data_IF_602224278851
#
_entry.id   IF_602224278851
#
_cell.length_a   1.000
_cell.length_b   1.000
_cell.length_c   1.000
_cell.angle_alpha   90.00
_cell.angle_beta   90.00
_cell.angle_gamma   90.00
#
_symmetry.space_group_name_H-M   'P 1'
#
loop_
_entity.id
_entity.type
_entity.pdbx_description
1 polymer ?
#
# COMPACT_ATOMS: atom_id res chain seq x y z
N UNK A 1 27.01 -48.09 6.78
CA UNK A 1 26.08 -48.00 7.73
C UNK A 1 25.50 -46.42 7.49
N UNK A 2 26.34 -45.68 7.84
CA UNK A 2 26.46 -44.06 7.75
C UNK A 2 26.27 -43.72 6.87
N UNK A 3 26.99 -44.03 5.31
CA UNK A 3 26.46 -43.17 3.98
C UNK A 3 25.23 -43.33 3.55
N UNK A 4 24.34 -45.29 4.21
CA UNK A 4 23.04 -45.14 3.87
C UNK A 4 22.04 -44.41 4.15
N UNK A 5 22.48 -43.99 5.57
CA UNK A 5 21.67 -42.85 6.52
C UNK A 5 21.55 -41.83 5.90
N UNK A 6 22.68 -41.12 5.23
CA UNK A 6 23.11 -39.67 5.19
C UNK A 6 22.15 -39.95 3.88
N UNK A 7 22.47 -40.76 2.57
CA UNK A 7 21.73 -40.98 1.47
C UNK A 7 20.01 -41.08 2.08
N UNK A 8 19.85 -41.86 2.81
CA UNK A 8 17.71 -41.88 2.87
C UNK A 8 17.68 -40.68 3.59
N UNK A 9 18.44 -39.78 4.10
CA UNK A 9 17.76 -38.59 4.60
C UNK A 9 18.18 -37.51 3.88
N UNK A 10 18.87 -37.52 2.52
CA UNK A 10 19.15 -36.69 1.80
C UNK A 10 18.25 -36.46 0.69
N UNK A 11 17.52 -37.94 0.44
CA UNK A 11 16.71 -38.02 -0.23
C UNK A 11 15.00 -38.23 -0.02
N UNK A 12 14.87 -38.07 1.54
CA UNK A 12 13.56 -37.63 2.35
C UNK A 12 13.50 -36.20 2.41
N UNK A 13 14.61 -35.38 2.47
CA UNK A 13 15.12 -34.18 2.51
C UNK A 13 13.92 -33.39 1.12
N UNK A 14 14.64 -33.96 -0.12
CA UNK A 14 14.43 -33.63 -1.16
C UNK A 14 12.76 -34.35 -1.86
N UNK A 15 12.14 -35.44 -1.10
CA UNK A 15 10.71 -35.68 -1.71
C UNK A 15 9.87 -34.47 -0.86
N UNK A 16 11.02 -34.07 0.67
CA UNK A 16 9.82 -33.09 1.53
C UNK A 16 9.56 -31.75 0.77
N UNK A 17 10.94 -31.01 0.44
CA UNK A 17 11.42 -29.79 -0.38
C UNK A 17 10.33 -29.85 -1.73
N UNK A 18 9.81 -31.29 -2.73
CA UNK A 18 9.64 -31.21 -3.73
C UNK A 18 7.93 -31.14 -3.42
N UNK A 19 7.36 -31.56 -2.51
CA UNK A 19 6.41 -31.82 -1.92
C UNK A 19 5.49 -30.05 -1.21
N UNK A 20 6.59 -29.20 -0.56
CA UNK A 20 6.63 -27.99 -0.21
C UNK A 20 6.45 -27.25 -1.21
N UNK A 21 6.70 -27.73 -2.27
CA UNK A 21 6.76 -26.52 -3.87
C UNK A 21 5.65 -26.91 -4.25
N UNK A 22 4.84 -28.17 -4.57
CA UNK A 22 3.59 -28.45 -4.75
C UNK A 22 2.53 -27.94 -3.83
N UNK A 23 2.98 -27.85 -2.67
CA UNK A 23 1.71 -27.64 -1.97
C UNK A 23 1.82 -25.97 -2.16
N UNK A 24 2.93 -25.16 -1.98
CA UNK A 24 2.97 -24.09 -2.37
C UNK A 24 2.75 -23.44 -3.93
N UNK A 25 2.86 -23.79 -4.79
CA UNK A 25 2.00 -23.62 -6.05
C UNK A 25 0.79 -23.93 -6.14
N UNK A 26 0.28 -24.88 -4.94
CA UNK A 26 -1.35 -25.02 -5.31
C UNK A 26 -2.04 -24.06 -4.58
N UNK A 27 -1.59 -23.68 -3.47
CA UNK A 27 -2.19 -22.66 -2.71
C UNK A 27 -1.91 -21.24 -3.58
N UNK A 28 -0.86 -21.29 -4.41
CA UNK A 28 -0.91 -19.59 -5.23
C UNK A 28 -2.26 -19.74 -5.99
N UNK A 29 -2.86 -20.59 -6.93
CA UNK A 29 -3.45 -21.81 -7.85
C UNK A 29 -4.72 -20.96 -7.27
N UNK A 30 -5.06 -21.09 -5.26
CA UNK A 30 -6.39 -20.74 -4.87
C UNK A 30 -5.96 -19.19 -4.41
N UNK A 31 -4.83 -18.53 -4.20
CA UNK A 31 -4.88 -17.12 -4.14
C UNK A 31 -5.72 -16.51 -5.44
N UNK A 32 -5.39 -17.33 -7.11
CA UNK A 32 -5.51 -16.41 -7.96
C UNK A 32 -6.97 -16.81 -8.28
N UNK A 33 -7.59 -17.84 -8.07
CA UNK A 33 -8.94 -18.32 -7.93
C UNK A 33 -9.73 -16.94 -7.18
N UNK A 34 -9.12 -16.75 -5.85
CA UNK A 34 -10.34 -15.86 -4.99
C UNK A 34 -9.55 -14.53 -5.35
N UNK A 35 -8.83 -14.45 -6.43
CA UNK A 35 -8.30 -13.13 -7.10
C UNK A 35 -9.41 -12.53 -7.75
N UNK A 36 -10.15 -13.57 -8.55
CA UNK A 36 -10.98 -13.36 -9.99
C UNK A 36 -12.61 -13.45 -9.12
N UNK A 37 -12.33 -13.49 -7.60
CA UNK A 37 -13.64 -13.05 -6.80
C UNK A 37 -14.59 -14.65 -7.06
N UNK A 38 -13.77 -15.73 -7.51
CA UNK A 38 -14.32 -17.23 -7.47
C UNK A 38 -13.53 -18.10 -6.24
N UNK A 39 -14.63 -18.04 -5.03
CA UNK A 39 -14.37 -18.74 -3.88
C UNK A 39 -14.38 -20.11 -4.26
N UNK A 40 -15.43 -20.51 -4.93
CA UNK A 40 -15.75 -21.94 -5.17
C UNK A 40 -14.62 -22.99 -5.39
N UNK A 41 -14.02 -22.70 -6.43
CA UNK A 41 -12.62 -23.16 -6.57
C UNK A 41 -11.85 -23.54 -4.95
N UNK A 42 -11.42 -22.74 -4.69
CA UNK A 42 -10.61 -22.48 -3.41
C UNK A 42 -11.51 -23.16 -2.44
N UNK A 43 -12.86 -22.95 -1.78
CA UNK A 43 -13.60 -24.02 -1.17
C UNK A 43 -13.49 -25.74 -1.27
N UNK A 44 -13.11 -25.89 -2.39
CA UNK A 44 -13.66 -27.46 -2.63
C UNK A 44 -12.12 -27.68 -2.91
N UNK A 45 -10.99 -27.32 -3.66
CA UNK A 45 -10.16 -27.92 -3.29
C UNK A 45 -9.53 -27.47 -2.40
N UNK A 46 -9.59 -26.22 -1.55
CA UNK A 46 -8.52 -26.08 -0.47
C UNK A 46 -9.04 -26.98 0.56
N UNK A 47 -10.30 -27.61 0.82
CA UNK A 47 -10.86 -28.13 2.00
C UNK A 47 -9.92 -29.36 2.72
N UNK A 48 -9.87 -29.98 1.84
CA UNK A 48 -8.93 -31.22 2.21
C UNK A 48 -7.69 -31.33 2.63
N UNK A 49 -6.51 -30.23 2.04
CA UNK A 49 -5.40 -29.72 2.15
C UNK A 49 -5.06 -28.99 3.00
N UNK A 50 -5.76 -28.01 3.46
CA UNK A 50 -5.60 -27.06 4.05
C UNK A 50 -6.69 -26.46 5.30
N UNK A 51 -7.90 -27.23 5.66
CA UNK A 51 -8.79 -26.75 6.20
C UNK A 51 -10.13 -25.93 5.31
N UNK A 52 -10.83 -25.65 5.83
CA UNK A 52 -11.98 -24.65 5.26
C UNK A 52 -11.11 -23.68 5.59
N UNK A 53 -11.78 -22.50 4.51
CA UNK A 53 -11.11 -21.08 4.44
C UNK A 53 -11.34 -20.27 5.43
N UNK A 54 -11.19 -19.27 5.94
CA UNK A 54 -11.48 -18.20 6.96
C UNK A 54 -12.89 -17.82 6.71
N UNK A 55 -13.61 -17.41 7.89
CA UNK A 55 -15.02 -17.48 8.25
C UNK A 55 -14.81 -15.88 8.02
N UNK A 56 -16.16 -15.37 6.78
CA UNK A 56 -16.05 -14.27 6.72
C UNK A 56 -16.99 -13.31 7.72
N UNK A 57 -16.90 -12.12 8.13
CA UNK A 57 -15.96 -10.95 7.05
C UNK A 57 -14.14 -11.36 7.39
N UNK A 58 -13.88 -11.36 5.70
CA UNK A 58 -12.34 -11.70 6.38
C UNK A 58 -11.26 -10.32 6.18
N UNK A 59 -9.83 -10.39 6.49
CA UNK A 59 -9.34 -9.65 6.10
C UNK A 59 -8.09 -9.58 5.20
N UNK A 60 -7.99 -9.29 4.06
CA UNK A 60 -7.05 -9.81 2.97
C UNK A 60 -5.80 -8.83 3.65
N UNK A 61 -4.74 -9.09 3.56
CA UNK A 61 -3.54 -8.93 3.60
C UNK A 61 -2.70 -9.24 2.49
N UNK A 62 -1.84 -8.11 2.22
CA UNK A 62 -0.75 -8.51 1.49
C UNK A 62 1.07 -8.08 2.47
N UNK A 63 2.12 -8.97 1.75
CA UNK A 63 3.38 -9.01 2.54
C UNK A 63 4.14 -8.47 1.23
N UNK A 64 5.47 -7.44 1.10
CA UNK A 64 5.98 -7.29 -0.16
C UNK A 64 6.93 -8.41 -0.38
N UNK A 65 7.50 -8.27 -2.29
CA UNK A 65 7.29 -9.28 -2.59
C UNK A 65 8.85 -10.28 -2.14
N UNK A 66 9.50 -9.33 -1.49
CA UNK A 66 10.69 -10.24 -1.24
C UNK A 66 10.09 -11.35 0.12
N UNK A 67 9.07 -10.43 0.58
CA UNK A 67 8.33 -11.34 1.88
C UNK A 67 8.54 -13.39 1.22
N UNK A 68 8.37 -13.00 -0.07
CA UNK A 68 7.97 -14.93 -0.75
C UNK A 68 8.93 -15.84 -0.52
N UNK A 69 10.38 -14.92 -0.62
CA UNK A 69 11.46 -15.91 -0.58
C UNK A 69 12.28 -16.43 1.05
N UNK A 70 11.21 -15.57 1.80
CA UNK A 70 11.70 -15.99 3.17
C UNK A 70 10.96 -17.37 3.40
N UNK A 71 11.96 -18.40 3.83
CA UNK A 71 11.30 -19.84 4.36
C UNK A 71 11.03 -19.33 5.60
N UNK A 72 11.55 -18.98 6.49
CA UNK A 72 10.92 -19.05 7.99
C UNK A 72 9.78 -18.29 8.04
N UNK A 73 9.36 -17.28 7.20
CA UNK A 73 8.23 -16.70 7.00
C UNK A 73 7.04 -17.86 6.65
N UNK A 74 7.36 -18.36 5.62
CA UNK A 74 6.65 -19.61 5.16
C UNK A 74 6.08 -20.88 5.95
N UNK A 75 6.89 -20.83 6.63
CA UNK A 75 7.60 -22.19 7.18
C UNK A 75 5.92 -21.71 8.97
N UNK A 76 6.56 -20.69 9.70
CA UNK A 76 5.84 -19.83 10.31
C UNK A 76 4.61 -19.92 9.88
N UNK A 77 3.95 -18.97 8.93
CA UNK A 77 2.65 -18.91 8.28
C UNK A 77 2.27 -20.80 8.21
N UNK A 78 2.93 -21.96 7.71
CA UNK A 78 2.42 -22.75 7.68
C UNK A 78 1.90 -23.75 9.01
N UNK A 79 2.99 -23.44 10.47
CA UNK A 79 2.79 -23.95 11.15
C UNK A 79 0.89 -23.00 11.73
N UNK A 80 1.64 -22.09 11.80
CA UNK A 80 -0.11 -21.32 12.36
C UNK A 80 -1.23 -21.67 11.60
N UNK A 81 -1.74 -22.03 10.34
CA UNK A 81 -2.76 -22.29 9.26
C UNK A 81 -2.53 -24.07 10.13
N UNK A 82 -1.70 -24.56 10.24
CA UNK A 82 -2.14 -25.89 10.71
C UNK A 82 -2.58 -26.19 12.16
N UNK A 83 -2.35 -25.53 13.30
CA UNK A 83 -2.47 -25.23 13.90
C UNK A 83 -4.22 -24.74 14.19
N UNK A 84 -4.41 -23.61 13.53
CA UNK A 84 -5.41 -22.80 13.54
C UNK A 84 -6.17 -23.06 11.94
N UNK A 85 -6.86 -24.11 12.04
CA UNK A 85 -7.29 -24.75 10.59
C UNK A 85 -8.89 -23.78 10.36
N UNK A 86 -8.85 -23.37 9.47
CA UNK A 86 -9.95 -22.19 9.50
C UNK A 86 -10.03 -20.81 10.14
N UNK A 87 -8.58 -20.36 10.63
CA UNK A 87 -8.73 -19.11 11.10
C UNK A 87 -7.35 -18.36 10.39
N UNK A 88 -6.34 -19.17 9.49
CA UNK A 88 -5.80 -18.38 8.92
C UNK A 88 -5.39 -19.41 7.30
N UNK A 89 -5.68 -18.58 6.45
CA UNK A 89 -5.13 -19.31 5.06
C UNK A 89 -4.23 -17.79 4.39
N UNK A 90 -2.83 -18.72 3.69
CA UNK A 90 -2.08 -17.82 3.02
C UNK A 90 -1.87 -19.00 1.49
N UNK A 91 -0.95 -17.77 0.78
CA UNK A 91 -0.82 -18.00 -0.64
C UNK A 91 0.64 -17.00 -1.25
N UNK A 92 0.99 -17.85 -2.26
CA UNK A 92 1.92 -16.79 -2.65
C UNK A 92 0.63 -16.01 -4.07
N UNK A 93 0.50 -14.57 -3.79
CA UNK A 93 0.08 -13.23 -4.73
C UNK A 93 1.24 -13.21 -5.78
N UNK A 94 0.95 -12.18 -6.86
CA UNK A 94 1.62 -11.71 -7.86
C UNK A 94 3.07 -11.14 -7.75
N UNK A 95 2.94 -9.98 -6.28
CA UNK A 95 3.52 -9.00 -5.80
C UNK A 95 4.05 -9.55 -4.13
N UNK A 96 3.37 -10.65 -3.62
CA UNK A 96 3.96 -10.61 -2.03
C UNK A 96 3.07 -11.95 -1.80
N UNK A 97 3.51 -12.33 -0.33
CA UNK A 97 2.34 -13.44 0.07
C UNK A 97 1.14 -12.99 0.44
N UNK A 98 -0.07 -13.84 0.21
CA UNK A 98 -1.18 -12.92 0.52
C UNK A 98 -1.96 -14.03 1.79
N UNK A 99 -1.89 -12.84 2.79
CA UNK A 99 -2.71 -13.70 3.99
C UNK A 99 -4.15 -13.31 4.31
N UNK A 100 -4.87 -14.23 4.54
CA UNK A 100 -6.19 -13.99 4.90
C UNK A 100 -6.55 -14.32 6.52
N UNK A 101 -7.28 -13.71 7.10
CA UNK A 101 -7.93 -14.32 8.03
C UNK A 101 -9.09 -13.41 8.77
N UNK A 102 -9.84 -14.18 9.32
CA UNK A 102 -11.03 -13.62 9.96
C UNK A 102 -10.71 -12.29 10.35
N UNK A 103 -11.90 -11.24 10.39
CA UNK A 103 -11.99 -9.65 10.98
C UNK A 103 -10.98 -10.00 12.39
N UNK A 104 -12.16 -10.96 13.04
CA UNK A 104 -11.54 -10.87 14.29
C UNK A 104 -10.48 -11.52 14.88
N UNK A 105 -9.53 -11.86 14.06
CA UNK A 105 -8.10 -12.58 14.57
C UNK A 105 -7.43 -11.63 13.91
N UNK A 106 -7.48 -10.71 12.91
CA UNK A 106 -6.38 -9.28 12.29
C UNK A 106 -5.52 -9.19 13.39
N UNK A 107 -5.50 -9.69 14.61
CA UNK A 107 -4.10 -9.07 15.58
C UNK A 107 -3.23 -10.05 14.98
N UNK A 108 -3.48 -11.43 14.63
CA UNK A 108 -2.18 -12.05 14.16
C UNK A 108 -1.09 -11.48 12.83
N UNK A 109 -1.53 -10.39 12.21
CA UNK A 109 -0.99 -10.13 11.39
C UNK A 109 -0.21 -9.05 11.87
N UNK A 110 -0.22 -8.34 13.15
CA UNK A 110 0.56 -7.47 13.35
C UNK A 110 1.83 -8.55 14.34
N UNK A 111 1.55 -9.60 14.62
CA UNK A 111 2.32 -10.85 15.12
C UNK A 111 3.24 -11.09 13.47
N UNK A 112 2.97 -11.10 12.89
CA UNK A 112 3.78 -11.63 11.11
C UNK A 112 4.61 -9.90 11.11
N UNK A 113 3.86 -8.64 11.51
CA UNK A 113 4.56 -7.85 11.13
C UNK A 113 5.71 -7.39 11.66
N UNK A 114 5.89 -7.33 13.18
CA UNK A 114 7.09 -7.67 14.25
C UNK A 114 7.79 -8.65 14.22
N UNK A 115 7.22 -9.88 13.84
CA UNK A 115 8.87 -11.02 14.20
C UNK A 115 9.26 -10.83 13.17
N UNK A 116 9.11 -10.70 11.59
CA UNK A 116 9.75 -10.92 10.67
C UNK A 116 10.26 -9.31 9.79
N UNK A 117 9.74 -8.28 10.98
CA UNK A 117 10.06 -6.62 10.39
C UNK A 117 9.93 -6.23 8.94
N UNK A 118 9.19 -7.16 8.74
CA UNK A 118 8.31 -6.20 7.69
C UNK A 118 6.72 -5.27 7.27
N UNK A 119 6.25 -5.15 6.28
CA UNK A 119 5.05 -4.06 6.09
C UNK A 119 4.18 -5.17 5.36
N UNK A 120 2.70 -5.07 6.18
CA UNK A 120 2.01 -5.87 5.81
C UNK A 120 0.73 -4.85 5.75
N UNK A 121 -0.12 -4.68 4.48
CA UNK A 121 -1.14 -3.94 3.76
C UNK A 121 -2.29 -4.85 3.87
N UNK A 122 -3.07 -4.32 4.83
CA UNK A 122 -4.19 -4.64 5.49
C UNK A 122 -5.57 -4.06 4.26
N UNK A 123 -6.42 -5.07 4.24
CA UNK A 123 -8.08 -4.24 3.36
C UNK A 123 -9.00 -3.97 4.65
N UNK A 124 -9.80 -3.48 4.18
CA UNK A 124 -10.98 -3.15 5.16
C UNK A 124 -11.54 -5.25 5.20
N UNK A 125 -12.42 -5.52 6.34
CA UNK A 125 -13.16 -6.07 6.44
C UNK A 125 -14.38 -6.81 5.54
N UNK A 126 -14.39 -7.91 4.67
CA UNK A 126 -15.13 -8.13 3.18
C UNK A 126 -15.50 -9.76 3.21
N UNK A 127 -16.15 -9.63 2.04
CA UNK A 127 -16.51 -11.14 1.99
C UNK A 127 -15.98 -11.84 0.42
N UNK A 128 -15.74 -12.35 0.24
CA UNK A 128 -15.06 -13.45 -0.73
C UNK A 128 -15.05 -13.20 -2.02
N UNK A 129 -16.55 -12.56 -2.04
CA UNK A 129 -17.47 -11.69 -3.40
C UNK A 129 -16.72 -10.60 -4.23
N UNK A 130 -15.74 -10.05 -3.06
CA UNK A 130 -15.14 -8.85 -3.00
C UNK A 130 -13.64 -8.88 -2.79
N UNK A 131 -13.39 -9.86 -2.96
CA UNK A 131 -11.44 -10.14 -2.46
C UNK A 131 -10.49 -9.46 -3.65
N UNK A 132 -10.89 -9.86 -5.17
CA UNK A 132 -10.12 -8.59 -5.75
C UNK A 132 -10.13 -6.96 -5.27
N UNK A 133 -10.83 -6.71 -4.70
CA UNK A 133 -10.85 -5.03 -4.35
C UNK A 133 -9.99 -4.84 -3.16
N UNK A 134 -10.18 -5.90 -2.38
CA UNK A 134 -9.69 -6.16 -0.61
C UNK A 134 -8.59 -6.12 -0.90
N UNK A 135 -8.29 -7.12 -2.11
CA UNK A 135 -6.68 -7.18 -2.95
C UNK A 135 -6.03 -6.27 -2.54
N UNK A 136 -6.96 -5.58 -4.27
CA UNK A 136 -5.83 -4.09 -4.33
C UNK A 136 -5.97 -2.97 -3.58
N UNK A 137 -7.14 -3.19 -2.02
CA UNK A 137 -6.83 -1.94 -0.99
C UNK A 137 -5.74 -2.32 0.08
N UNK A 138 -5.49 -3.64 -0.25
CA UNK A 138 -4.29 -4.48 1.23
C UNK A 138 -2.65 -3.92 0.38
N UNK A 139 -2.98 -3.95 -1.07
CA UNK A 139 -1.53 -3.65 -1.51
C UNK A 139 -1.47 -2.11 -1.58
N UNK A 140 -2.24 -1.37 -2.00
CA UNK A 140 -2.26 -0.09 -1.69
C UNK A 140 -2.03 0.87 -0.06
N UNK A 141 -2.20 0.14 0.36
CA UNK A 141 -1.82 0.15 2.20
C UNK A 141 -0.94 -0.26 2.57
N UNK A 142 -0.37 -0.97 1.69
CA UNK A 142 1.19 -1.55 1.92
C UNK A 142 1.88 -0.61 1.44
N UNK A 143 1.61 -0.11 0.19
CA UNK A 143 2.80 0.50 -0.53
C UNK A 143 3.36 1.65 0.32
N UNK A 144 2.21 2.39 1.30
CA UNK A 144 2.43 3.79 2.08
C UNK A 144 3.24 3.44 2.95
N UNK A 145 3.46 2.42 3.79
CA UNK A 145 4.38 2.22 4.56
C UNK A 145 5.85 2.00 4.15
N UNK A 146 6.77 2.79 4.85
CA UNK A 146 8.69 2.86 4.72
C UNK A 146 9.16 1.74 5.48
N UNK A 147 8.69 1.68 7.11
CA UNK A 147 9.09 0.72 7.96
C UNK A 147 7.94 -0.02 7.79
N UNK A 148 8.61 -1.46 8.59
CA UNK A 148 7.92 -2.18 9.26
C UNK A 148 6.70 -2.30 9.93
N UNK A 149 5.67 -2.80 9.93
CA UNK A 149 4.42 -2.82 10.32
C UNK A 149 3.00 -2.96 9.62
N UNK A 150 2.16 -2.66 10.36
CA UNK A 150 0.35 -3.11 9.50
C UNK A 150 0.05 -1.68 8.80
N UNK A 151 -0.27 -1.41 7.85
CA UNK A 151 -1.04 -0.53 7.37
C UNK A 151 -2.30 -1.20 7.04
N UNK A 152 -3.39 0.09 7.68
CA UNK A 152 -4.53 -0.07 7.13
C UNK A 152 -5.21 0.60 6.05
N UNK A 153 -5.82 0.26 5.35
CA UNK A 153 -6.71 0.53 4.14
C UNK A 153 -7.77 1.50 4.90
N UNK A 154 -8.26 1.69 5.75
CA UNK A 154 -9.49 2.51 6.42
C UNK A 154 -8.72 3.76 6.74
N UNK A 155 -7.36 3.53 7.51
CA UNK A 155 -6.43 4.58 8.08
C UNK A 155 -6.09 5.17 6.46
N UNK A 156 -5.29 4.55 5.27
CA UNK A 156 -5.43 5.32 4.40
C UNK A 156 -6.73 5.74 3.24
N UNK A 157 -8.15 5.40 3.70
CA UNK A 157 -8.66 6.15 3.38
C UNK A 157 -9.45 7.58 3.98
N UNK A 158 -8.85 7.71 4.96
CA UNK A 158 -9.14 8.50 6.20
C UNK A 158 -8.11 9.44 5.80
N UNK A 159 -6.95 9.32 5.51
CA UNK A 159 -6.00 10.26 5.18
C UNK A 159 -6.00 10.88 3.70
N UNK A 160 -7.57 10.81 3.26
CA UNK A 160 -7.71 11.51 2.10
C UNK A 160 -7.21 11.07 0.33
N UNK A 161 -8.18 10.83 -0.55
CA UNK A 161 -7.75 10.72 -1.79
C UNK A 161 -6.33 11.30 -2.43
N UNK A 162 -5.24 12.46 -1.92
CA UNK A 162 -4.30 12.75 -2.48
C UNK A 162 -3.00 12.01 -1.40
N UNK A 163 -3.35 11.49 0.08
CA UNK A 163 -2.86 10.30 0.72
C UNK A 163 -2.43 8.90 0.00
N UNK A 164 -3.76 8.84 -0.86
CA UNK A 164 -3.71 7.27 -1.83
C UNK A 164 -2.51 7.43 -3.43
N UNK A 165 -2.47 8.38 -3.50
CA UNK A 165 -2.58 9.29 -4.99
C UNK A 165 -0.62 9.29 -4.63
N UNK A 166 -0.10 9.20 -3.21
CA UNK A 166 1.39 9.91 -2.99
C UNK A 166 2.19 8.61 -3.39
N UNK A 167 2.54 7.76 -4.66
CA UNK A 167 3.55 7.04 -5.04
C UNK A 167 4.79 7.83 -5.36
N UNK A 168 5.75 7.13 -5.32
CA UNK A 168 7.02 7.97 -5.25
C UNK A 168 7.05 8.56 -7.10
N UNK A 169 6.39 8.08 -7.68
CA UNK A 169 6.51 8.74 -9.21
C UNK A 169 5.80 9.82 -9.29
N UNK A 170 4.42 9.84 -8.13
CA UNK A 170 3.59 10.93 -8.40
C UNK A 170 4.69 12.28 -7.65
N UNK A 171 5.06 11.72 -6.22
CA UNK A 171 5.62 12.44 -6.03
C UNK A 171 6.85 13.57 -6.51
N UNK A 172 7.64 12.25 -7.79
CA UNK A 172 8.46 13.16 -8.41
C UNK A 172 8.04 14.19 -9.37
N UNK A 173 7.32 13.56 -9.80
CA UNK A 173 6.32 14.59 -11.05
C UNK A 173 6.10 15.68 -10.23
N UNK A 174 5.27 15.64 -9.43
CA UNK A 174 5.12 16.63 -8.02
C UNK A 174 6.23 17.98 -8.09
N UNK A 175 7.55 17.37 -7.44
CA UNK A 175 8.44 18.30 -7.23
C UNK A 175 9.30 18.70 -8.38
N UNK A 176 8.98 18.18 -9.43
CA UNK A 176 9.53 18.52 -10.61
C UNK A 176 8.23 20.13 -11.00
N UNK A 177 7.23 19.95 -11.15
CA UNK A 177 6.09 20.54 -11.18
C UNK A 177 6.38 22.22 -10.45
N UNK A 178 7.45 22.10 -9.06
CA UNK A 178 6.85 22.73 -8.51
C UNK A 178 8.76 24.15 -8.34
N UNK A 179 9.56 23.39 -9.32
CA UNK A 179 10.91 23.80 -9.38
C UNK A 179 11.25 25.19 -10.23
N UNK A 180 10.13 25.63 -11.25
CA UNK A 180 10.42 26.78 -11.43
C UNK A 180 9.91 27.98 -10.52
N UNK A 181 9.13 27.63 -9.71
CA UNK A 181 8.43 28.28 -8.62
C UNK A 181 9.81 28.59 -7.35
N UNK A 182 10.39 27.44 -7.23
CA UNK A 182 11.87 27.71 -6.18
C UNK A 182 13.02 28.32 -6.57
N UNK A 183 13.23 27.64 -7.87
CA UNK A 183 14.04 28.54 -8.85
C UNK A 183 13.91 29.88 -8.64
N UNK A 184 12.49 30.54 -9.37
CA UNK A 184 12.38 31.78 -8.99
C UNK A 184 12.55 32.40 -7.73
N UNK A 185 12.14 31.91 -6.83
CA UNK A 185 11.61 32.35 -5.07
C UNK A 185 13.60 32.66 -4.81
N UNK A 186 14.39 31.53 -4.92
CA UNK A 186 15.91 31.65 -4.61
C UNK A 186 16.39 32.45 -5.90
N UNK A 187 16.07 32.74 -6.84
CA UNK A 187 16.80 34.05 -7.96
C UNK A 187 16.54 35.46 -7.55
N UNK A 188 15.40 35.35 -7.03
CA UNK A 188 14.94 36.76 -6.74
C UNK A 188 14.53 37.12 -5.49
N UNK A 189 14.67 36.60 -4.48
CA UNK A 189 14.49 36.28 -3.11
C UNK A 189 13.13 36.45 -2.94
N UNK A 190 11.81 36.06 -3.98
CA UNK A 190 10.69 35.70 -3.45
C UNK A 190 9.79 34.96 -2.32
N UNK A 191 8.63 34.80 -2.48
CA UNK A 191 8.18 33.82 -1.38
C UNK A 191 6.92 33.80 -2.53
N UNK A 192 7.27 33.12 -3.54
CA UNK A 192 5.84 32.87 -4.48
C UNK A 192 4.83 31.45 -4.00
N UNK A 193 6.01 30.51 -3.62
CA UNK A 193 5.45 29.06 -3.35
C UNK A 193 4.60 29.38 -1.94
N UNK A 194 5.23 29.92 -1.17
CA UNK A 194 4.21 30.34 0.58
C UNK A 194 3.14 31.28 0.12
N UNK A 195 3.60 31.67 -1.23
CA UNK A 195 1.93 32.88 -1.05
C UNK A 195 1.41 32.34 -1.47
N UNK A 196 1.33 31.44 -2.87
CA UNK A 196 0.30 30.15 -3.54
C UNK A 196 0.01 29.30 -2.72
N UNK A 197 0.77 28.40 -1.58
CA UNK A 197 0.67 27.32 -0.42
C UNK A 197 -1.03 28.22 0.48
N UNK A 198 -0.87 29.58 0.78
CA UNK A 198 -1.40 30.02 1.58
C UNK A 198 -2.64 30.20 0.86
N UNK A 199 -2.44 31.08 -0.42
CA UNK A 199 -3.71 31.24 -1.60
C UNK A 199 -4.78 30.32 -1.57
N UNK A 200 -3.99 28.75 -1.96
CA UNK A 200 -4.76 27.84 -2.17
C UNK A 200 -5.77 27.25 -0.96
N UNK A 201 -5.34 27.43 0.48
CA UNK A 201 -5.67 27.05 1.59
C UNK A 201 -6.41 27.93 2.39
N UNK A 202 -6.63 29.32 1.58
CA UNK A 202 -7.95 30.25 2.02
C UNK A 202 -8.86 30.46 0.77
N UNK A 203 -8.94 29.30 -0.15
CA UNK A 203 -9.93 29.37 -1.15
C UNK A 203 -9.72 30.58 -2.44
N UNK A 204 -8.72 31.15 -2.30
CA UNK A 204 -8.11 31.59 -3.82
C UNK A 204 -8.76 32.85 -3.50
N UNK A 205 -8.65 33.45 -1.58
CA UNK A 205 -8.69 34.75 -1.38
C UNK A 205 -7.64 35.51 -1.00
N UNK A 206 -7.41 36.77 -1.81
CA UNK A 206 -6.22 37.47 -1.49
C UNK A 206 -6.14 38.31 -0.23
N UNK A 207 -7.43 38.69 -0.09
CA UNK A 207 -7.62 39.03 1.14
C UNK A 207 -7.31 38.38 2.35
N UNK A 208 -7.87 37.51 2.79
CA UNK A 208 -7.66 36.17 3.69
C UNK A 208 -6.35 35.85 3.62
N UNK A 209 -5.05 35.78 2.74
CA UNK A 209 -4.47 35.44 1.84
C UNK A 209 -3.25 36.31 2.75
N UNK A 210 -3.70 37.45 2.61
CA UNK A 210 -2.78 38.61 2.69
C UNK A 210 -3.17 38.59 4.65
N UNK A 211 -3.71 38.64 4.98
CA UNK A 211 -4.00 38.37 6.70
C UNK A 211 -3.62 37.47 7.03
N UNK A 212 -3.15 36.12 6.96
CA UNK A 212 -2.67 35.08 7.22
C UNK A 212 -0.75 35.48 6.79
N UNK A 213 -0.82 35.76 5.86
CA UNK A 213 1.08 35.79 5.50
C UNK A 213 1.11 37.48 6.07
N UNK A 214 0.65 38.36 6.73
CA UNK A 214 1.08 39.68 7.31
C UNK A 214 1.01 40.52 6.49
N UNK A 215 1.12 40.78 4.75
CA UNK A 215 1.53 41.19 3.87
C UNK A 215 0.16 42.04 2.77
N UNK A 216 0.02 43.18 2.22
CA UNK A 216 -1.03 44.25 1.38
C UNK A 216 -1.29 42.83 0.18
N UNK A 217 -2.38 42.66 0.47
CA UNK A 217 -3.62 42.25 -1.01
C UNK A 217 -3.12 42.43 -2.17
N UNK A 218 -2.52 43.71 -2.46
CA UNK A 218 -2.22 44.13 -3.72
C UNK A 218 -0.45 43.04 -3.34
N UNK A 219 -0.12 42.85 -3.05
CA UNK A 219 1.25 42.00 -2.54
C UNK A 219 0.83 40.64 -3.25
N UNK A 220 0.16 39.96 -2.52
CA UNK A 220 -0.79 38.41 -2.61
C UNK A 220 -0.97 38.75 -4.41
N UNK A 221 -2.19 39.64 -4.79
CA UNK A 221 -2.18 39.64 -6.17
C UNK A 221 -1.29 39.35 -6.97
N UNK A 222 -0.19 40.36 -7.34
CA UNK A 222 1.47 40.31 -7.92
C UNK A 222 1.85 39.26 -7.40
N UNK A 223 2.02 38.93 -6.52
CA UNK A 223 2.67 36.99 -6.34
C UNK A 223 1.74 36.16 -7.44
N UNK A 224 0.91 36.12 -6.83
CA UNK A 224 -0.42 35.09 -7.95
C UNK A 224 -0.02 35.36 -9.51
N UNK A 225 0.16 36.76 -9.67
CA UNK A 225 0.27 36.77 -11.43
C UNK A 225 1.42 36.39 -11.67
N UNK A 226 2.84 36.64 -10.96
CA UNK A 226 3.85 36.40 -11.08
C UNK A 226 4.06 35.07 -11.55
N UNK A 227 3.83 34.08 -10.44
CA UNK A 227 3.17 32.42 -10.09
C UNK A 227 3.09 32.12 -11.87
N UNK A 228 1.73 32.73 -12.28
CA UNK A 228 1.25 32.02 -13.12
C UNK A 228 2.15 32.29 -14.60
N UNK A 229 2.76 33.59 -14.80
CA UNK A 229 3.64 33.92 -15.41
C UNK A 229 4.94 32.67 -15.42
N UNK A 230 5.27 32.87 -14.20
CA UNK A 230 6.57 31.33 -13.83
C UNK A 230 6.30 29.96 -14.73
N UNK A 231 5.17 29.69 -14.30
CA UNK A 231 4.60 28.84 -14.51
C UNK A 231 4.05 28.09 -15.78
N UNK A 232 3.75 29.47 -16.36
CA UNK A 232 3.08 29.27 -17.93
C UNK A 232 1.84 28.68 -17.87
N UNK A 233 0.85 28.88 -16.77
CA UNK A 233 -0.44 28.35 -16.29
C UNK A 233 -1.25 29.63 -15.78
N UNK A 234 -2.34 29.29 -16.49
CA UNK A 234 -3.96 30.02 -16.12
C UNK A 234 -4.47 29.51 -14.42
N UNK A 235 -3.82 30.35 -13.64
CA UNK A 235 -4.90 29.74 -11.83
C UNK A 235 -5.99 30.52 -11.95
N UNK A 236 -6.55 30.82 -13.04
CA UNK A 236 -8.23 31.44 -13.05
C UNK A 236 -8.58 29.92 -12.88
N UNK A 237 -7.99 29.16 -13.87
CA UNK A 237 -8.99 27.90 -14.10
C UNK A 237 -8.53 26.40 -12.55
N UNK A 238 -10.20 25.93 -12.72
CA UNK A 238 -10.15 25.13 -11.18
C UNK A 238 -8.77 23.80 -11.41
N UNK A 239 -8.88 23.61 -12.78
CA UNK A 239 -8.38 22.41 -13.19
C UNK A 239 -6.71 22.71 -12.60
N UNK A 240 -6.19 24.20 -13.53
CA UNK A 240 -4.81 24.37 -12.87
C UNK A 240 -4.15 24.77 -11.30
N UNK A 241 -5.61 24.84 -10.81
CA UNK A 241 -5.56 25.49 -9.22
C UNK A 241 -5.12 23.94 -8.62
N UNK A 242 -6.03 22.85 -8.72
CA UNK A 242 -6.12 21.32 -8.34
C UNK A 242 -5.03 20.78 -8.46
N UNK A 243 -4.38 21.12 -9.66
CA UNK A 243 -2.91 20.42 -10.18
C UNK A 243 -1.58 20.74 -9.10
N UNK A 244 -1.70 22.42 -8.90
CA UNK A 244 -0.88 23.00 -8.58
C UNK A 244 -0.77 22.85 -6.49
N UNK A 245 -2.52 22.79 -5.93
CA UNK A 245 -2.42 22.35 -4.87
C UNK A 245 -2.19 21.12 -4.22
N UNK A 246 -2.74 20.07 -5.73
CA UNK A 246 -2.29 18.82 -5.47
C UNK A 246 -0.36 18.33 -5.15
N UNK A 247 0.34 19.11 -5.92
CA UNK A 247 1.81 19.06 -6.28
C UNK A 247 2.11 19.72 -5.09
N UNK A 248 1.54 20.37 -4.70
CA UNK A 248 2.30 21.38 -2.83
C UNK A 248 2.36 20.06 -1.90
N UNK A 249 0.94 19.62 -2.03
CA UNK A 249 0.52 18.58 -1.02
C UNK A 249 1.27 17.31 -1.24
N UNK A 250 1.73 17.01 -2.41
CA UNK A 250 2.86 15.72 -2.41
C UNK A 250 4.61 15.88 -2.61
N UNK A 251 4.40 16.93 -2.39
CA UNK A 251 6.26 17.51 -2.99
C UNK A 251 6.83 17.87 -1.63
N UNK A 252 5.73 18.16 -0.35
CA UNK A 252 5.69 18.79 0.90
C UNK A 252 6.34 17.42 1.92
#
# INVERSE_FOLDING_TARGET
VVTAVVAMAALALEQQDGLGRAIGTFRAGLVQSLATDDPALARRAGRDLFGPLPAAPVVVAVTPAASTRSTALTEWLELRAQERRGEMFFGRGDDGLVIVVPAAARDALAEVADRFEIVVGCSAPTGYDAFSAALTQARTARDRLATPGVADFADTARAGLLAALGSEAARTVAAGALVPLRTYDEAQGSALLETLDAWLAHDCSHEATAQALGIHRHTVRARVAQAERVLDRDLSSFGARAELWAALRLAG
#
